data_IF_388785441018
#
_entry.id   IF_388785441018
#
_cell.length_a   1.000
_cell.length_b   1.000
_cell.length_c   1.000
_cell.angle_alpha   90.00
_cell.angle_beta   90.00
_cell.angle_gamma   90.00
#
_symmetry.space_group_name_H-M   'P 1'
#
loop_
_entity.id
_entity.type
_entity.pdbx_description
1 polymer ?
#
# COMPACT_ATOMS: atom_id res chain seq x y z
N UNK A 1 -24.43 -26.58 -42.61
CA UNK A 1 -23.09 -25.98 -42.03
C UNK A 1 -23.12 -26.52 -40.56
N UNK A 2 -21.94 -27.42 -39.87
CA UNK A 2 -21.98 -27.46 -38.67
C UNK A 2 -20.95 -26.74 -37.89
N UNK A 3 -20.86 -26.22 -36.57
CA UNK A 3 -20.44 -25.18 -35.47
C UNK A 3 -18.87 -25.49 -35.78
N UNK A 4 -18.08 -24.26 -35.47
CA UNK A 4 -16.49 -24.80 -35.02
C UNK A 4 -16.31 -25.10 -33.90
N UNK A 5 -14.88 -25.88 -34.49
CA UNK A 5 -14.30 -27.26 -33.19
C UNK A 5 -13.56 -25.97 -32.40
N UNK A 6 -13.28 -26.19 -31.26
CA UNK A 6 -12.83 -25.61 -29.75
C UNK A 6 -11.02 -26.27 -29.79
N UNK A 7 -10.24 -25.41 -29.87
CA UNK A 7 -9.10 -25.89 -30.00
C UNK A 7 -8.44 -27.08 -28.66
N UNK A 8 -8.30 -28.30 -29.46
CA UNK A 8 -7.22 -29.21 -28.45
C UNK A 8 -5.89 -28.50 -28.00
N UNK A 9 -5.45 -28.96 -26.60
CA UNK A 9 -4.42 -28.68 -26.14
C UNK A 9 -2.61 -29.27 -26.72
N UNK A 10 -1.99 -29.48 -27.15
CA UNK A 10 -0.78 -29.92 -27.85
C UNK A 10 -0.15 -31.06 -26.99
N UNK A 11 -0.57 -32.57 -27.65
CA UNK A 11 -0.32 -33.78 -26.89
C UNK A 11 1.61 -33.38 -26.95
N UNK A 12 2.42 -33.50 -25.47
CA UNK A 12 3.45 -33.58 -25.90
C UNK A 12 3.78 -35.01 -25.28
N UNK A 13 4.43 -35.61 -27.02
CA UNK A 13 4.60 -36.91 -26.90
C UNK A 13 5.43 -37.63 -25.76
N UNK A 14 5.56 -38.35 -25.17
CA UNK A 14 6.72 -39.26 -23.81
C UNK A 14 6.80 -40.23 -25.07
N UNK A 15 8.61 -40.22 -25.07
CA UNK A 15 9.01 -41.13 -25.99
C UNK A 15 8.93 -42.33 -24.71
N UNK A 16 8.54 -43.34 -24.96
CA UNK A 16 8.27 -44.60 -24.47
C UNK A 16 9.59 -45.39 -24.76
N UNK A 17 10.35 -45.79 -23.87
CA UNK A 17 11.38 -46.98 -23.47
C UNK A 17 11.11 -47.22 -22.42
N UNK A 18 11.39 -48.49 -21.90
CA UNK A 18 11.41 -49.71 -20.89
C UNK A 18 10.57 -49.95 -19.39
N UNK A 19 9.75 -50.79 -19.56
CA UNK A 19 9.59 -51.38 -18.25
C UNK A 19 10.50 -51.71 -17.53
N UNK A 20 10.85 -51.03 -16.44
CA UNK A 20 11.43 -52.12 -15.83
C UNK A 20 10.30 -52.19 -14.48
N UNK A 21 9.50 -53.04 -13.83
CA UNK A 21 8.57 -53.13 -12.88
C UNK A 21 9.60 -52.69 -11.37
N UNK A 22 9.26 -51.47 -10.58
CA UNK A 22 9.57 -52.03 -9.26
C UNK A 22 8.84 -50.89 -8.80
N UNK A 23 8.27 -51.54 -7.45
CA UNK A 23 7.03 -51.99 -6.82
C UNK A 23 6.60 -50.26 -6.04
N UNK A 24 5.40 -50.98 -5.90
CA UNK A 24 4.46 -49.42 -5.00
C UNK A 24 5.45 -49.28 -3.36
N UNK A 25 5.87 -48.33 -3.47
CA UNK A 25 5.66 -47.41 -2.09
C UNK A 25 6.23 -46.48 -2.37
N UNK A 26 5.65 -45.20 -1.57
CA UNK A 26 6.16 -43.71 -1.82
C UNK A 26 5.41 -42.80 -2.86
N UNK A 27 3.95 -42.31 -2.17
CA UNK A 27 4.35 -41.06 -2.47
C UNK A 27 5.14 -40.56 -1.72
N UNK A 28 6.02 -39.87 -2.31
CA UNK A 28 7.40 -38.73 -1.83
C UNK A 28 6.38 -37.66 -2.82
N UNK A 29 6.21 -36.40 -1.52
CA UNK A 29 5.68 -35.33 -2.12
C UNK A 29 6.67 -34.76 -2.94
N UNK A 30 6.40 -34.21 -3.92
CA UNK A 30 7.33 -33.48 -5.11
C UNK A 30 7.79 -32.72 -4.25
N UNK A 31 7.56 -32.20 -3.23
CA UNK A 31 8.23 -31.20 -2.75
C UNK A 31 9.77 -31.64 -2.18
N UNK A 32 9.56 -33.02 -1.91
CA UNK A 32 10.60 -33.69 -0.90
C UNK A 32 11.44 -34.08 -2.18
N UNK A 33 11.06 -34.61 -3.28
CA UNK A 33 11.66 -35.17 -4.52
C UNK A 33 12.44 -33.88 -5.20
N UNK A 34 11.70 -32.76 -4.80
CA UNK A 34 12.76 -31.59 -5.72
C UNK A 34 13.85 -30.98 -4.16
N UNK A 35 13.46 -31.35 -3.48
CA UNK A 35 14.60 -30.96 -2.59
C UNK A 35 15.64 -32.25 -2.40
N UNK A 36 15.82 -33.71 -2.68
CA UNK A 36 16.52 -34.58 -2.39
C UNK A 36 17.51 -34.26 -4.10
N UNK A 37 16.63 -33.73 -5.01
CA UNK A 37 16.99 -33.39 -6.22
C UNK A 37 18.06 -31.99 -6.20
N UNK A 38 17.82 -31.05 -5.32
CA UNK A 38 18.14 -29.75 -4.95
C UNK A 38 19.76 -30.35 -4.34
N UNK A 39 19.97 -30.97 -3.10
CA UNK A 39 20.88 -31.65 -2.63
C UNK A 39 22.10 -32.37 -3.17
N UNK A 40 21.41 -33.33 -4.12
CA UNK A 40 22.28 -33.67 -5.34
C UNK A 40 22.41 -33.14 -6.03
N UNK A 41 22.19 -32.38 -6.50
CA UNK A 41 22.64 -30.93 -7.17
C UNK A 41 23.99 -29.99 -6.53
N UNK A 42 23.35 -29.58 -5.70
CA UNK A 42 24.73 -29.14 -4.53
C UNK A 42 25.83 -29.96 -4.49
N UNK A 43 25.81 -31.38 -4.28
CA UNK A 43 26.78 -32.23 -4.19
C UNK A 43 27.61 -32.69 -5.51
N UNK A 44 27.36 -32.00 -6.86
CA UNK A 44 27.52 -32.25 -7.98
C UNK A 44 27.88 -31.09 -8.61
N UNK A 45 29.06 -31.41 -8.42
CA UNK A 45 30.46 -29.82 -9.40
C UNK A 45 29.53 -28.68 -10.26
N UNK A 46 28.16 -29.50 -10.49
CA UNK A 46 27.34 -28.80 -11.81
C UNK A 46 27.18 -27.04 -11.48
N UNK A 47 27.08 -27.16 -9.55
CA UNK A 47 26.19 -25.42 -9.96
C UNK A 47 27.93 -25.06 -8.94
N UNK A 48 28.56 -25.73 -8.76
CA UNK A 48 29.73 -24.52 -8.46
C UNK A 48 29.90 -23.87 -9.33
N UNK A 49 28.90 -22.22 -9.34
CA UNK A 49 29.34 -21.01 -9.77
C UNK A 49 30.84 -20.77 -9.17
N UNK A 50 31.85 -20.80 -10.30
CA UNK A 50 33.06 -20.19 -10.18
C UNK A 50 32.22 -18.84 -9.84
N UNK A 51 32.57 -18.05 -8.46
CA UNK A 51 32.46 -16.25 -8.23
C UNK A 51 31.26 -15.70 -8.95
N UNK A 52 30.21 -15.95 -8.32
CA UNK A 52 28.85 -14.74 -9.11
C UNK A 52 29.41 -13.93 -10.09
N UNK A 53 29.09 -14.04 -11.23
CA UNK A 53 29.69 -12.27 -12.33
C UNK A 53 29.05 -11.23 -11.78
N UNK A 54 27.97 -11.17 -10.97
CA UNK A 54 27.73 -9.91 -9.85
C UNK A 54 28.37 -10.05 -9.15
N UNK A 55 28.70 -8.80 -8.51
CA UNK A 55 29.66 -8.37 -7.53
C UNK A 55 28.98 -9.23 -5.70
N UNK A 56 29.17 -9.03 -5.09
CA UNK A 56 29.13 -10.24 -3.67
C UNK A 56 28.20 -8.58 -2.70
N UNK A 57 28.15 -7.51 -2.94
CA UNK A 57 27.87 -6.42 -2.33
C UNK A 57 26.10 -6.54 -3.40
N UNK A 58 26.16 -6.60 -4.42
CA UNK A 58 24.97 -6.67 -5.29
C UNK A 58 24.30 -7.41 -5.06
N UNK A 59 24.91 -9.13 -4.91
CA UNK A 59 23.86 -10.21 -4.52
C UNK A 59 23.14 -9.98 -3.31
N UNK A 60 24.23 -9.25 -2.31
CA UNK A 60 24.07 -9.04 -0.63
C UNK A 60 22.80 -8.15 -0.99
N UNK A 61 22.75 -7.06 -1.36
CA UNK A 61 21.60 -6.27 -1.72
C UNK A 61 20.46 -6.43 -1.99
N UNK A 62 20.80 -6.89 -3.36
CA UNK A 62 19.05 -7.58 -3.87
C UNK A 62 18.58 -9.30 -3.14
N UNK A 63 20.05 -9.30 -2.55
CA UNK A 63 18.37 -10.33 -1.31
C UNK A 63 18.40 -10.18 -0.40
N UNK A 64 18.86 -9.03 0.69
CA UNK A 64 18.00 -8.41 1.26
C UNK A 64 17.11 -7.53 1.15
N UNK A 65 17.21 -7.28 -0.13
CA UNK A 65 15.44 -6.11 -0.65
C UNK A 65 14.71 -7.35 -1.09
N UNK A 66 14.94 -8.62 -1.00
CA UNK A 66 14.22 -9.89 -1.65
C UNK A 66 13.78 -10.37 -0.32
N UNK A 67 14.38 -10.02 1.18
CA UNK A 67 13.91 -10.40 2.35
C UNK A 67 13.04 -10.05 2.73
N UNK A 68 13.47 -8.46 2.67
CA UNK A 68 12.33 -7.51 3.04
C UNK A 68 11.06 -7.39 1.97
N UNK A 69 10.83 -7.68 0.43
CA UNK A 69 10.09 -7.59 0.21
C UNK A 69 9.22 -9.01 0.94
N UNK A 70 10.09 -10.06 1.18
CA UNK A 70 9.34 -11.29 1.40
C UNK A 70 8.51 -11.00 2.89
N UNK A 71 9.31 -10.45 3.47
CA UNK A 71 8.76 -10.12 5.09
C UNK A 71 7.32 -9.15 4.70
N UNK A 72 7.45 -8.12 4.01
CA UNK A 72 6.74 -7.32 3.70
C UNK A 72 4.84 -7.91 2.92
N UNK A 73 5.23 -8.95 2.18
CA UNK A 73 4.51 -9.38 1.59
C UNK A 73 2.95 -9.37 1.93
N UNK A 74 3.35 -10.01 3.41
CA UNK A 74 1.67 -9.85 4.03
C UNK A 74 1.62 -8.98 4.83
N UNK A 75 2.27 -7.60 5.41
CA UNK A 75 2.90 -6.74 6.12
C UNK A 75 1.33 -5.37 5.84
N UNK A 76 1.31 -5.15 4.45
CA UNK A 76 0.67 -4.59 3.38
C UNK A 76 -0.72 -5.77 3.18
N UNK A 77 -1.53 -5.44 4.12
CA UNK A 77 -2.94 -6.35 3.54
C UNK A 77 -4.03 -5.44 3.31
N UNK A 78 -5.69 -5.58 3.01
CA UNK A 78 -6.53 -4.84 3.30
C UNK A 78 -7.42 -4.45 4.53
N UNK A 79 -7.15 -5.47 4.79
CA UNK A 79 -7.62 -5.08 6.76
C UNK A 79 -6.43 -4.64 7.63
N UNK A 80 -5.43 -4.15 7.44
CA UNK A 80 -4.35 -3.23 7.89
C UNK A 80 -4.77 -1.81 7.56
N UNK A 81 -4.69 -1.95 6.03
CA UNK A 81 -5.43 -0.91 5.49
C UNK A 81 -7.17 0.05 5.94
N UNK A 82 -7.95 -0.73 6.07
CA UNK A 82 -8.88 -0.67 6.79
C UNK A 82 -8.68 -0.35 8.22
N UNK A 83 -8.00 -0.84 8.88
CA UNK A 83 -7.67 -0.25 10.25
C UNK A 83 -6.86 0.28 10.44
N UNK A 84 -6.20 1.16 9.95
CA UNK A 84 -5.57 2.44 10.05
C UNK A 84 -6.46 3.55 9.42
N UNK A 85 -7.14 3.45 8.17
CA UNK A 85 -8.59 4.24 7.73
C UNK A 85 -9.49 4.95 9.17
N UNK A 86 -9.69 3.31 9.60
CA UNK A 86 -10.83 3.40 10.97
C UNK A 86 -10.09 4.59 11.51
N UNK A 87 -9.22 3.66 12.50
CA UNK A 87 -8.48 4.57 13.47
C UNK A 87 -8.03 6.05 12.94
N UNK A 88 -8.05 6.45 11.88
CA UNK A 88 -8.22 7.45 11.57
C UNK A 88 -8.88 8.69 11.31
N UNK A 89 -10.40 7.80 11.30
CA UNK A 89 -12.24 8.05 11.29
C UNK A 89 -12.61 8.57 12.85
N UNK A 90 -11.99 8.09 13.92
CA UNK A 90 -12.29 8.07 15.21
C UNK A 90 -12.79 9.48 15.35
N UNK A 91 -11.81 10.51 15.15
CA UNK A 91 -11.96 11.90 15.50
C UNK A 91 -13.54 12.63 14.99
N UNK A 92 -13.97 11.87 13.77
CA UNK A 92 -15.34 12.07 13.03
C UNK A 92 -16.40 11.46 13.42
N UNK A 93 -16.34 10.21 14.22
CA UNK A 93 -17.12 9.37 14.94
C UNK A 93 -17.86 9.93 15.97
N UNK A 94 -16.64 10.53 16.93
CA UNK A 94 -16.91 11.04 18.17
C UNK A 94 -17.73 11.97 18.38
N UNK A 95 -17.90 12.62 17.27
CA UNK A 95 -19.26 13.99 17.17
C UNK A 95 -20.75 13.52 17.95
N UNK A 96 -21.31 12.13 17.57
CA UNK A 96 -22.47 11.57 18.03
C UNK A 96 -22.53 11.66 19.07
N UNK A 97 -21.57 10.93 20.04
CA UNK A 97 -22.39 10.99 21.36
C UNK A 97 -21.85 11.04 22.60
N UNK A 98 -20.71 12.22 22.21
CA UNK A 98 -19.74 13.11 23.76
C UNK A 98 -20.82 14.23 23.56
N UNK A 99 -21.56 15.06 23.02
CA UNK A 99 -21.86 16.58 22.83
C UNK A 99 -23.15 16.93 23.95
N UNK A 100 -23.03 15.88 24.70
CA UNK A 100 -24.49 16.09 25.92
C UNK A 100 -23.80 15.87 26.83
N UNK A 101 -22.39 16.29 27.09
CA UNK A 101 -22.35 16.20 28.71
C UNK A 101 -20.86 17.06 29.33
N UNK A 102 -19.86 17.73 28.06
CA UNK A 102 -19.15 18.53 28.59
C UNK A 102 -18.26 19.54 28.25
N UNK A 103 -18.54 20.72 28.32
CA UNK A 103 -18.52 21.80 27.46
C UNK A 103 -18.00 22.92 27.62
N UNK A 104 -16.47 22.24 28.15
CA UNK A 104 -15.09 23.36 28.15
C UNK A 104 -13.83 22.88 28.28
N UNK A 105 -13.56 21.70 28.86
CA UNK A 105 -12.24 20.67 28.23
C UNK A 105 -12.23 20.04 27.22
N UNK A 106 -13.30 20.07 26.44
CA UNK A 106 -13.72 19.19 25.32
C UNK A 106 -12.87 19.32 24.04
N UNK A 107 -13.17 20.75 23.81
CA UNK A 107 -12.77 21.57 22.74
C UNK A 107 -10.87 21.51 22.16
N UNK A 108 -10.31 21.51 23.48
CA UNK A 108 -8.98 20.97 23.37
C UNK A 108 -8.31 19.44 22.93
N UNK A 109 -9.48 18.69 23.75
CA UNK A 109 -8.87 17.44 23.25
C UNK A 109 -9.49 17.22 21.68
N UNK A 110 -10.86 17.25 21.54
CA UNK A 110 -11.15 17.45 19.76
C UNK A 110 -10.09 18.19 18.82
N UNK A 111 -9.76 19.11 19.51
CA UNK A 111 -8.49 19.77 18.65
C UNK A 111 -7.63 18.89 18.27
N UNK A 112 -6.88 18.37 19.67
CA UNK A 112 -5.96 17.42 19.16
C UNK A 112 -6.30 15.53 18.68
N UNK A 113 -7.17 15.29 18.72
CA UNK A 113 -7.65 14.39 18.05
C UNK A 113 -7.52 14.67 16.88
N UNK A 114 -8.18 15.78 16.45
CA UNK A 114 -8.45 15.93 15.06
C UNK A 114 -6.94 16.34 14.29
N UNK A 115 -6.03 16.67 15.18
CA UNK A 115 -4.26 17.14 14.73
C UNK A 115 -3.67 15.38 14.56
N UNK A 116 -4.05 14.75 15.34
CA UNK A 116 -3.36 13.34 15.54
C UNK A 116 -4.09 12.27 14.41
N UNK A 117 -5.33 12.58 14.18
CA UNK A 117 -6.34 11.57 13.04
C UNK A 117 -5.60 12.32 11.65
N UNK A 118 -5.56 13.55 11.21
CA UNK A 118 -5.13 14.11 10.01
C UNK A 118 -3.50 13.93 9.96
N UNK A 119 -2.43 13.71 10.77
CA UNK A 119 -1.63 13.04 10.82
C UNK A 119 -1.15 11.81 10.51
N UNK A 120 -1.87 11.15 11.64
CA UNK A 120 -1.86 9.94 10.96
C UNK A 120 -2.28 9.17 9.66
N UNK A 121 -3.44 10.12 8.86
CA UNK A 121 -3.64 9.57 7.85
C UNK A 121 -3.04 9.81 6.51
N UNK A 122 -2.34 11.37 6.73
CA UNK A 122 -1.57 11.94 5.55
C UNK A 122 -0.13 11.20 5.39
N UNK A 123 0.28 10.68 6.68
CA UNK A 123 1.59 9.91 6.94
C UNK A 123 1.45 8.55 6.19
N UNK A 124 0.54 8.30 6.43
CA UNK A 124 0.19 6.86 6.00
C UNK A 124 -0.02 6.91 4.48
N UNK A 125 -0.91 7.89 3.93
CA UNK A 125 -1.41 7.55 2.47
C UNK A 125 -0.32 8.12 1.83
N UNK A 126 0.46 9.67 2.20
CA UNK A 126 1.87 9.41 1.15
C UNK A 126 3.05 8.76 1.74
N UNK A 127 3.41 8.25 2.85
CA UNK A 127 4.28 7.52 3.00
C UNK A 127 3.99 5.98 2.76
N UNK A 128 3.01 5.54 2.76
CA UNK A 128 2.78 4.67 2.49
C UNK A 128 1.82 3.88 1.57
N UNK A 129 0.21 4.45 1.58
CA UNK A 129 -0.60 3.79 0.26
C UNK A 129 -0.47 4.11 -0.75
N UNK A 130 0.40 5.35 -1.61
CA UNK A 130 0.29 5.59 -2.40
C UNK A 130 1.37 5.22 -3.01
N UNK A 131 2.76 4.72 -2.07
CA UNK A 131 3.57 3.39 -2.81
C UNK A 131 3.19 2.29 -3.50
N UNK A 132 2.24 1.44 -2.79
CA UNK A 132 1.97 0.36 -2.79
C UNK A 132 1.57 -0.59 -4.14
N UNK A 133 1.71 -1.62 -4.17
CA UNK A 133 0.98 -2.08 -5.52
C UNK A 133 -0.55 -1.33 -6.27
N UNK A 134 -0.69 -1.64 -7.18
CA UNK A 134 -1.79 -0.94 -7.62
C UNK A 134 -3.40 -1.69 -7.56
N UNK A 135 -3.04 -3.03 -7.40
CA UNK A 135 -3.59 -3.89 -6.68
C UNK A 135 -4.76 -3.74 -5.41
N UNK A 136 -3.89 -3.08 -4.14
CA UNK A 136 -4.34 -2.57 -2.93
C UNK A 136 -4.84 -1.12 -3.11
N UNK A 137 -4.28 -0.24 -4.12
CA UNK A 137 -4.65 1.10 -3.86
C UNK A 137 -6.30 1.08 -4.75
N UNK A 138 -6.77 0.38 -5.82
CA UNK A 138 -8.16 0.12 -6.14
C UNK A 138 -8.93 0.44 -5.81
N UNK A 139 -9.51 0.07 -4.85
CA UNK A 139 -10.81 -0.23 -3.92
C UNK A 139 -10.29 0.75 -2.75
N UNK A 140 -9.41 0.69 -2.24
CA UNK A 140 -9.45 1.96 -0.75
C UNK A 140 -9.31 3.31 -1.17
N UNK A 141 -8.78 3.74 -2.00
CA UNK A 141 -8.07 5.19 -2.48
C UNK A 141 -9.33 6.15 -2.12
N UNK A 142 -10.39 5.56 -2.63
CA UNK A 142 -11.30 6.66 -2.80
C UNK A 142 -12.08 7.31 -1.41
N UNK A 143 -11.86 6.26 -0.59
CA UNK A 143 -12.43 6.41 1.23
C UNK A 143 -11.43 7.06 1.50
N UNK A 144 -9.87 7.22 1.18
CA UNK A 144 -9.02 8.09 1.95
C UNK A 144 -9.03 9.70 1.43
N UNK A 145 -9.99 9.68 0.62
CA UNK A 145 -9.89 11.15 -0.23
C UNK A 145 -10.79 11.68 0.41
N UNK A 146 -12.37 10.66 0.80
CA UNK A 146 -13.79 11.05 1.40
C UNK A 146 -13.24 11.76 2.67
N UNK A 147 -12.08 10.74 3.58
CA UNK A 147 -11.88 11.17 4.83
C UNK A 147 -11.30 12.47 5.20
N UNK A 148 -10.21 13.01 4.11
CA UNK A 148 -9.25 13.61 4.11
C UNK A 148 -10.84 15.31 3.84
N UNK A 149 -11.11 14.95 2.87
CA UNK A 149 -12.49 15.92 2.38
C UNK A 149 -13.06 16.32 4.21
N UNK A 150 -13.45 15.36 5.05
CA UNK A 150 -14.24 15.45 6.23
C UNK A 150 -13.23 16.09 7.06
N UNK A 151 -12.28 15.67 7.03
CA UNK A 151 -10.77 16.17 8.44
C UNK A 151 -10.88 17.93 8.11
N UNK A 152 -10.42 17.90 6.67
CA UNK A 152 -10.15 19.12 6.57
C UNK A 152 -11.71 20.74 6.29
N UNK A 153 -12.75 20.46 5.87
CA UNK A 153 -13.70 20.69 6.13
C UNK A 153 -14.11 20.68 7.53
N UNK A 154 -13.99 20.03 8.39
CA UNK A 154 -14.29 19.95 9.80
C UNK A 154 -13.27 21.22 10.95
N UNK A 155 -12.33 21.03 10.48
CA UNK A 155 -11.01 22.11 11.35
C UNK A 155 -10.13 22.34 10.30
N UNK A 156 -9.92 23.94 10.62
CA UNK A 156 -9.23 24.85 9.82
C UNK A 156 -7.08 23.97 10.38
N UNK A 157 -7.09 23.50 11.56
CA UNK A 157 -5.60 22.86 11.84
C UNK A 157 -5.43 21.87 10.97
N UNK A 158 -6.65 20.35 10.64
CA UNK A 158 -6.06 19.93 9.51
C UNK A 158 -5.43 20.39 8.18
N UNK A 159 -6.18 21.89 7.91
CA UNK A 159 -5.84 22.11 6.92
C UNK A 159 -3.99 22.68 7.10
N UNK A 160 -3.50 22.97 7.73
CA UNK A 160 -2.51 24.06 8.57
C UNK A 160 -1.43 22.60 8.32
N UNK A 161 -1.95 21.33 8.93
CA UNK A 161 -1.05 20.29 8.97
C UNK A 161 -0.42 19.96 7.43
N UNK A 162 -0.96 19.57 6.34
CA UNK A 162 -1.19 19.49 5.19
C UNK A 162 -0.30 20.60 4.86
N UNK A 163 -0.29 21.49 4.92
CA UNK A 163 0.61 22.62 4.46
C UNK A 163 2.34 22.48 5.08
N UNK A 164 2.06 22.27 6.24
CA UNK A 164 3.29 21.92 7.43
C UNK A 164 4.11 20.63 6.56
N UNK A 165 2.92 19.57 6.25
CA UNK A 165 3.40 18.52 5.43
C UNK A 165 4.03 19.03 4.12
N UNK A 166 3.50 19.62 3.53
CA UNK A 166 3.79 20.18 1.97
C UNK A 166 5.28 21.13 2.00
N UNK A 167 5.35 21.35 3.08
CA UNK A 167 6.62 22.68 3.26
C UNK A 167 7.47 22.60 3.67
N UNK A 168 7.29 21.87 5.25
CA UNK A 168 8.25 22.15 6.27
C UNK A 168 8.99 20.25 5.96
N UNK A 169 8.16 19.48 5.21
CA UNK A 169 9.11 18.10 5.34
C UNK A 169 9.42 17.80 4.74
N UNK A 170 8.71 17.83 3.07
CA UNK A 170 9.95 17.01 1.67
C UNK A 170 9.28 18.51 1.11
N UNK A 171 10.09 19.20 0.28
CA UNK A 171 10.40 20.38 -0.58
C UNK A 171 10.02 19.58 -1.46
N UNK A 172 9.93 18.20 -2.16
CA UNK A 172 9.78 17.61 -3.48
C UNK A 172 8.51 16.70 -3.73
N UNK A 173 7.72 17.08 -2.26
CA UNK A 173 6.32 16.26 -2.40
C UNK A 173 5.15 16.91 -3.22
N UNK A 174 5.11 18.03 -4.22
CA UNK A 174 4.16 18.05 -5.48
C UNK A 174 4.89 17.84 -6.07
N UNK A 175 6.67 18.27 -6.77
CA UNK A 175 6.99 17.58 -7.60
C UNK A 175 6.95 15.92 -7.75
N UNK A 176 7.22 14.99 -6.91
CA UNK A 176 7.02 14.07 -6.47
C UNK A 176 5.36 13.13 -7.42
N UNK A 177 4.49 13.70 -6.39
CA UNK A 177 3.25 13.06 -7.23
C UNK A 177 2.70 13.64 -7.61
N UNK A 178 3.12 15.13 -7.90
CA UNK A 178 2.20 15.82 -9.23
C UNK A 178 2.63 15.97 -10.94
N UNK A 179 4.10 16.35 -10.76
CA UNK A 179 4.85 16.22 -11.90
C UNK A 179 5.72 15.23 -12.44
N UNK A 180 6.48 14.51 -11.28
CA UNK A 180 7.05 12.77 -11.84
C UNK A 180 6.90 12.10 -11.50
N UNK A 181 4.94 11.89 -11.30
CA UNK A 181 4.72 10.86 -10.88
C UNK A 181 3.94 10.30 -12.46
N UNK A 182 4.33 9.22 -12.65
CA UNK A 182 4.09 8.38 -14.19
C UNK A 182 2.52 7.51 -14.08
N UNK A 183 2.32 7.79 -12.71
CA UNK A 183 1.01 6.81 -12.19
C UNK A 183 0.24 8.12 -12.38
N UNK A 184 -1.22 7.67 -13.39
CA UNK A 184 -2.36 8.43 -13.03
C UNK A 184 -3.16 8.94 -12.21
N UNK A 185 -3.51 7.45 -11.90
CA UNK A 185 -4.25 7.35 -10.43
C UNK A 185 -3.71 7.76 -9.22
N UNK A 186 -2.30 8.11 -9.23
CA UNK A 186 -1.62 8.66 -8.18
C UNK A 186 -1.25 10.18 -8.53
N UNK A 187 -1.39 10.61 -9.52
CA UNK A 187 -1.51 12.07 -9.59
C UNK A 187 -2.68 12.98 -9.59
N UNK A 188 -4.03 11.86 -10.07
CA UNK A 188 -5.12 12.46 -10.14
C UNK A 188 -5.82 11.98 -8.40
N UNK A 189 -5.19 11.75 -7.70
CA UNK A 189 -6.04 11.47 -6.11
C UNK A 189 -5.19 12.52 -5.71
N UNK A 190 -3.67 13.00 -6.04
CA UNK A 190 -2.86 13.74 -5.51
C UNK A 190 -3.49 15.27 -5.54
N UNK A 191 -3.82 15.38 -6.76
CA UNK A 191 -4.60 16.60 -6.94
C UNK A 191 -5.94 16.86 -6.49
N UNK A 192 -6.55 16.00 -6.56
CA UNK A 192 -8.31 16.15 -5.44
C UNK A 192 -8.04 16.47 -4.04
N UNK A 193 -6.94 15.73 -3.56
CA UNK A 193 -6.33 16.14 -2.29
C UNK A 193 -6.20 17.71 -2.34
N UNK A 194 -5.40 17.79 -2.73
CA UNK A 194 -4.73 19.26 -3.30
C UNK A 194 -6.14 20.61 -3.36
N UNK A 195 -7.50 19.80 -4.59
CA UNK A 195 -8.20 21.03 -4.48
C UNK A 195 -9.28 20.89 -3.55
N UNK A 196 -9.61 19.81 -2.45
CA UNK A 196 -9.97 19.89 -0.77
C UNK A 196 -9.37 20.28 -0.11
N UNK A 197 -7.89 20.97 -0.16
CA UNK A 197 -7.40 21.32 1.04
C UNK A 197 -7.62 23.26 0.57
N UNK A 198 -7.31 23.31 -0.95
CA UNK A 198 -7.60 24.61 -1.37
C UNK A 198 -8.70 25.17 -1.14
N UNK A 199 -10.12 24.03 -1.31
CA UNK A 199 -11.37 24.72 -1.16
C UNK A 199 -11.78 24.78 0.49
N UNK A 200 -10.95 23.71 0.97
CA UNK A 200 -11.18 24.41 2.92
C UNK A 200 -11.37 25.48 3.67
N UNK A 201 -9.84 25.20 3.27
CA UNK A 201 -8.90 26.76 3.70
C UNK A 201 -9.31 27.92 3.04
N UNK A 202 -10.06 28.12 1.96
CA UNK A 202 -10.66 28.82 1.41
C UNK A 202 -12.24 29.31 2.33
N UNK A 203 -13.02 28.84 2.53
CA UNK A 203 -14.21 28.22 3.37
C UNK A 203 -13.55 28.61 4.78
N UNK A 204 -12.72 28.09 5.54
CA UNK A 204 -12.39 28.80 6.56
C UNK A 204 -11.93 29.86 6.68
N UNK A 205 -11.74 30.81 5.61
CA UNK A 205 -11.11 31.89 5.74
C UNK A 205 -12.24 33.16 5.56
N UNK A 206 -12.87 32.65 4.70
CA UNK A 206 -14.31 33.31 4.81
C UNK A 206 -15.19 33.42 6.24
N UNK A 207 -15.26 32.37 6.80
CA UNK A 207 -15.88 31.82 7.94
C UNK A 207 -15.14 33.09 9.00
N UNK A 208 -13.18 32.63 9.33
CA UNK A 208 -13.28 33.94 10.20
C UNK A 208 -13.48 35.18 9.21
N UNK A 209 -13.36 35.42 8.25
CA UNK A 209 -13.77 36.86 8.23
C UNK A 209 -15.09 37.45 8.44
N UNK A 210 -15.88 36.22 8.45
CA UNK A 210 -17.36 37.39 8.76
C UNK A 210 -17.55 36.91 10.32
N UNK A 211 -16.84 36.00 11.26
CA UNK A 211 -16.62 36.03 12.99
C UNK A 211 -16.22 37.69 13.03
N UNK A 212 -15.00 38.58 12.39
CA UNK A 212 -14.57 39.80 12.35
C UNK A 212 -15.77 40.84 12.58
N UNK A 213 -17.20 40.65 11.74
CA UNK A 213 -17.85 41.82 11.50
C UNK A 213 -19.21 41.85 12.61
#
# INVERSE_FOLDING_TARGET
>A
LPPPSIPSSPNTNRLTTRNTRLNRSNQRDSLSQLADLVVQSEHNDLFKIKKPLISSHVLTCVKDENLEFLKNRDTYCDDYFQFIHKLSSICLDDYIELNNITSNNNNNNNLLSYELCTKLALNFLISTHLRTHRRLRKDNLQQWIELLEDLFSKNSLSCSIFYQLLFEKNDDIIKLYLLDCPIDDIRQTFGQICEYILKSSYMHNIRKSIELF
#
